data_IF_557704776201
#
_entry.id   IF_557704776201
#
_cell.length_a   1.000
_cell.length_b   1.000
_cell.length_c   1.000
_cell.angle_alpha   90.00
_cell.angle_beta   90.00
_cell.angle_gamma   90.00
#
_symmetry.space_group_name_H-M   'P 1'
#
loop_
_entity.id
_entity.type
_entity.pdbx_description
1 polymer ?
#
# COMPACT_ATOMS: atom_id res chain seq x y z
N UNK A 1 17.10 16.32 13.13
CA UNK A 1 17.13 15.47 11.58
C UNK A 1 15.41 15.01 11.74
N UNK A 2 14.49 14.82 10.69
CA UNK A 2 13.57 14.46 11.00
C UNK A 2 13.63 13.61 8.95
N UNK A 3 12.43 12.95 9.31
CA UNK A 3 12.22 11.84 7.85
C UNK A 3 10.72 12.27 7.32
N UNK A 4 10.71 12.79 6.51
CA UNK A 4 9.15 12.88 5.94
C UNK A 4 8.72 11.97 4.54
N UNK A 5 7.37 11.46 4.71
CA UNK A 5 7.14 10.62 3.34
C UNK A 5 6.05 11.24 2.75
N UNK A 6 6.43 11.09 1.14
CA UNK A 6 4.91 11.61 0.49
C UNK A 6 4.82 10.34 -0.24
N UNK A 7 3.13 10.06 -0.48
CA UNK A 7 2.79 9.09 -1.51
C UNK A 7 1.47 9.54 -2.21
N UNK A 8 1.27 8.61 -3.14
CA UNK A 8 0.35 9.32 -3.89
C UNK A 8 0.22 7.90 -4.79
N UNK A 9 -0.96 7.50 -5.48
CA UNK A 9 -1.38 6.63 -6.94
C UNK A 9 -0.91 7.29 -7.74
N UNK A 10 0.00 6.24 -8.48
CA UNK A 10 0.42 7.02 -9.77
C UNK A 10 -0.39 7.40 -10.76
N UNK A 11 -0.85 8.59 -11.46
CA UNK A 11 -1.83 8.61 -12.12
C UNK A 11 -1.35 9.24 -13.85
N UNK A 12 -0.22 9.80 -14.10
CA UNK A 12 0.73 10.41 -15.49
C UNK A 12 1.57 9.22 -15.34
N UNK A 13 2.90 9.75 -16.54
CA UNK A 13 3.84 8.76 -16.91
C UNK A 13 5.08 9.72 -16.42
N UNK A 14 4.98 10.69 -15.05
CA UNK A 14 5.98 11.56 -14.65
C UNK A 14 5.45 11.28 -13.20
N UNK A 15 5.38 10.37 -12.53
CA UNK A 15 5.31 9.89 -10.63
C UNK A 15 5.51 11.62 -9.99
N UNK A 16 7.04 11.70 -10.18
CA UNK A 16 7.53 12.47 -9.11
C UNK A 16 6.64 13.93 -9.43
N UNK A 17 6.13 14.57 -10.06
CA UNK A 17 5.76 16.11 -10.42
C UNK A 17 4.36 15.85 -9.86
N UNK A 18 3.63 14.53 -9.79
CA UNK A 18 2.34 14.55 -9.08
C UNK A 18 2.68 14.66 -7.32
N UNK A 19 3.43 14.39 -6.72
CA UNK A 19 4.16 14.74 -5.58
C UNK A 19 4.50 16.66 -5.01
N UNK A 20 4.86 17.01 -5.54
CA UNK A 20 5.62 18.69 -6.05
C UNK A 20 5.03 19.53 -5.23
N UNK A 21 3.10 19.54 -4.76
CA UNK A 21 2.96 20.17 -3.98
C UNK A 21 2.87 19.93 -2.66
N UNK A 22 3.42 18.50 -2.13
CA UNK A 22 3.50 18.19 -1.07
C UNK A 22 4.93 18.33 -0.71
N UNK A 23 5.98 18.03 -1.49
CA UNK A 23 7.83 18.55 -1.50
C UNK A 23 8.05 19.89 -1.08
N UNK A 24 7.29 20.70 -1.85
CA UNK A 24 6.83 22.29 -1.70
C UNK A 24 6.96 22.95 -0.32
N UNK A 25 5.94 21.68 0.56
CA UNK A 25 5.64 22.70 2.05
C UNK A 25 6.61 21.67 2.90
N UNK A 26 7.54 20.72 2.23
CA UNK A 26 8.55 20.38 3.12
C UNK A 26 10.12 20.79 3.12
N UNK A 27 10.12 22.10 2.11
CA UNK A 27 11.24 23.03 1.46
C UNK A 27 11.78 23.08 2.86
N UNK A 28 13.34 23.35 3.62
CA UNK A 28 14.59 22.55 2.72
C UNK A 28 14.57 21.74 2.72
N UNK A 29 14.58 20.47 1.68
CA UNK A 29 14.84 19.17 1.60
C UNK A 29 16.34 18.80 1.44
N UNK A 30 16.91 17.99 2.72
CA UNK A 30 18.43 17.92 2.22
C UNK A 30 18.65 16.33 1.03
N UNK A 31 17.73 15.70 1.05
CA UNK A 31 18.39 14.25 0.23
C UNK A 31 16.52 13.57 -0.19
N UNK A 32 16.60 13.13 -1.31
CA UNK A 32 15.28 12.31 -1.54
C UNK A 32 15.52 11.04 -2.05
N UNK A 33 14.72 10.45 -1.57
CA UNK A 33 14.68 8.86 -1.84
C UNK A 33 13.51 8.24 -2.84
N UNK A 34 13.69 7.95 -3.82
CA UNK A 34 12.28 7.98 -4.65
C UNK A 34 12.13 6.72 -5.26
N UNK A 35 10.99 6.01 -5.33
CA UNK A 35 10.40 4.73 -5.25
C UNK A 35 9.08 4.79 -6.18
N UNK A 36 8.90 3.69 -7.70
CA UNK A 36 7.50 3.78 -7.62
C UNK A 36 7.47 2.17 -7.89
N UNK A 37 6.32 1.74 -7.57
CA UNK A 37 5.85 0.13 -7.37
C UNK A 37 4.20 -0.11 -8.08
N UNK A 38 4.63 -1.32 -8.73
CA UNK A 38 3.33 -1.82 -9.56
C UNK A 38 2.25 -2.29 -7.93
N UNK A 39 1.42 -1.97 -7.96
CA UNK A 39 0.31 -2.75 -7.08
C UNK A 39 -0.59 -4.02 -7.38
N UNK A 40 -0.31 -5.21 -6.56
CA UNK A 40 -0.98 -6.10 -6.90
C UNK A 40 -1.82 -6.64 -6.00
N UNK A 41 -2.79 -8.11 -6.79
CA UNK A 41 -3.63 -8.17 -6.07
C UNK A 41 -4.02 -10.08 -6.51
N UNK A 42 -4.36 -10.82 -5.39
CA UNK A 42 -4.53 -12.17 -5.58
C UNK A 42 -5.56 -12.40 -7.15
N UNK A 43 -5.18 -13.28 -7.87
CA UNK A 43 -6.06 -13.49 -9.09
C UNK A 43 -6.75 -14.87 -8.57
N UNK A 44 -6.50 -15.41 -7.16
CA UNK A 44 -7.53 -16.65 -6.98
C UNK A 44 -7.76 -16.21 -5.47
N UNK A 45 -8.89 -16.81 -4.80
CA UNK A 45 -9.16 -16.79 -3.38
C UNK A 45 -8.57 -17.78 -2.05
N UNK A 46 -7.52 -18.64 -3.09
CA UNK A 46 -6.70 -19.29 -2.20
C UNK A 46 -7.67 -20.66 -1.88
N UNK A 47 -9.09 -20.78 -2.30
CA UNK A 47 -10.03 -22.02 -1.30
C UNK A 47 -9.63 -22.95 -1.77
N UNK A 48 -9.43 -23.03 -3.32
CA UNK A 48 -8.57 -24.48 -3.82
C UNK A 48 -7.32 -24.84 -4.01
N UNK A 49 -6.97 -24.06 -4.37
CA UNK A 49 -5.32 -24.06 -4.60
C UNK A 49 -4.69 -24.25 -3.52
N UNK A 50 -5.03 -23.55 -2.32
CA UNK A 50 -4.64 -23.50 -0.53
C UNK A 50 -3.57 -22.67 -0.72
N UNK A 51 -3.00 -21.48 -1.71
CA UNK A 51 -2.32 -20.84 -1.94
C UNK A 51 -3.14 -19.49 -1.56
N UNK A 52 -2.68 -18.79 -0.45
CA UNK A 52 -3.32 -17.17 -0.11
C UNK A 52 -1.90 -16.25 -0.13
N UNK A 53 -2.65 -15.59 -0.90
CA UNK A 53 -1.67 -14.56 -0.97
C UNK A 53 -2.40 -12.98 -0.62
N UNK A 54 -1.51 -11.96 -0.30
CA UNK A 54 -2.17 -10.63 0.14
C UNK A 54 -2.02 -9.77 -0.95
N UNK A 55 -2.42 -8.62 -0.66
CA UNK A 55 -2.81 -7.22 -1.80
C UNK A 55 -1.36 -6.65 -1.42
N UNK A 56 -0.73 -6.02 -2.43
CA UNK A 56 0.04 -4.73 -2.12
C UNK A 56 -0.32 -4.05 -1.31
N UNK A 57 0.89 -3.08 -0.48
CA UNK A 57 0.50 -1.95 0.09
C UNK A 57 0.29 -0.70 -0.62
N UNK A 58 -1.31 -0.31 -0.29
CA UNK A 58 -1.55 0.86 -0.88
C UNK A 58 -0.62 2.54 -0.97
N UNK A 59 -0.88 3.12 -1.13
CA UNK A 59 -0.70 4.48 -0.96
C UNK A 59 -0.60 5.36 0.50
N UNK A 60 -1.71 4.68 1.13
CA UNK A 60 -2.18 5.23 2.10
C UNK A 60 -1.02 5.35 3.30
N UNK A 61 -1.10 5.95 4.24
CA UNK A 61 -0.18 6.33 5.53
C UNK A 61 -0.93 5.44 6.75
N UNK A 62 -2.17 4.74 6.50
CA UNK A 62 -2.78 4.28 7.82
C UNK A 62 -2.88 2.57 7.10
N UNK A 63 -3.31 1.98 8.19
CA UNK A 63 -3.39 0.87 8.26
C UNK A 63 -5.05 0.13 7.92
N UNK A 64 -5.73 0.67 7.90
CA UNK A 64 -7.31 0.58 7.63
C UNK A 64 -7.11 -0.65 6.10
N UNK A 65 -6.34 -0.61 4.84
CA UNK A 65 -6.62 -1.29 3.95
C UNK A 65 -6.10 -2.87 4.27
N UNK A 66 -4.69 -2.74 4.89
CA UNK A 66 -4.08 -3.60 5.34
C UNK A 66 -4.54 -4.42 6.67
N UNK A 67 -5.46 -4.13 7.90
CA UNK A 67 -6.36 -4.51 8.75
C UNK A 67 -7.41 -5.36 7.44
N UNK A 68 -8.13 -4.71 6.72
CA UNK A 68 -8.83 -5.31 5.56
C UNK A 68 -8.68 -6.28 5.37
N UNK A 69 -7.23 -6.25 4.68
CA UNK A 69 -6.60 -7.45 3.73
C UNK A 69 -6.46 -8.81 4.68
N UNK A 70 -6.30 -8.14 5.81
CA UNK A 70 -5.60 -9.35 7.12
C UNK A 70 -6.74 -10.10 7.08
N UNK A 71 -8.11 -9.58 7.79
CA UNK A 71 -9.33 -10.36 8.10
C UNK A 71 -10.20 -11.19 7.04
N UNK A 72 -9.67 -10.57 5.69
CA UNK A 72 -10.36 -11.14 4.72
C UNK A 72 -9.09 -12.41 4.28
N UNK A 73 -7.77 -12.35 4.48
CA UNK A 73 -7.33 -13.52 4.68
C UNK A 73 -7.38 -14.50 5.77
N UNK A 74 -7.60 -14.15 6.72
CA UNK A 74 -8.32 -14.65 7.50
C UNK A 74 -9.44 -15.86 7.64
N UNK A 75 -10.38 -15.22 7.34
CA UNK A 75 -11.71 -15.64 6.94
C UNK A 75 -11.04 -16.76 5.83
N UNK A 76 -10.47 -16.47 4.58
CA UNK A 76 -10.22 -17.43 3.63
C UNK A 76 -9.19 -18.42 4.13
N UNK A 77 -8.54 -18.51 4.52
CA UNK A 77 -7.68 -19.41 5.26
C UNK A 77 -8.49 -20.88 6.34
N UNK A 78 -9.04 -20.14 7.44
CA UNK A 78 -9.94 -20.57 8.67
C UNK A 78 -11.33 -20.73 8.45
N UNK A 79 -11.97 -20.44 7.35
CA UNK A 79 -13.41 -20.20 7.10
C UNK A 79 -14.58 -19.32 8.19
N UNK A 80 -14.05 -18.51 9.10
CA UNK A 80 -13.91 -17.88 10.21
C UNK A 80 -13.92 -16.58 10.49
N UNK A 81 -14.96 -15.99 10.41
CA UNK A 81 -14.70 -14.30 10.83
C UNK A 81 -13.38 -14.06 11.81
N UNK A 82 -12.29 -13.33 11.97
CA UNK A 82 -11.77 -12.86 12.86
C UNK A 82 -12.28 -11.94 14.13
N UNK A 83 -12.59 -12.51 14.90
CA UNK A 83 -12.73 -12.17 16.20
C UNK A 83 -12.09 -12.37 17.41
N UNK A 84 -11.66 -10.87 17.92
CA UNK A 84 -10.84 -10.33 18.93
C UNK A 84 -11.37 -9.98 20.16
#
# INVERSE_FOLDING_TARGET
MSIATVSTAVETRNPETEVQPALELLEPIMQKFVSVSNLLVPNDDGKQSQIFVSRSYDALNHFETEYEDIRDMYRRITGTELCL
#
